data_IF_692082217596
#
_entry.id   IF_692082217596
#
_cell.length_a   1.000
_cell.length_b   1.000
_cell.length_c   1.000
_cell.angle_alpha   90.00
_cell.angle_beta   90.00
_cell.angle_gamma   90.00
#
_symmetry.space_group_name_H-M   'P 1'
#
loop_
_entity.id
_entity.type
_entity.pdbx_description
1 polymer ?
#
# COMPACT_ATOMS: atom_id res chain seq x y z
N UNK A 1 3.19 -3.82 36.66
CA UNK A 1 2.75 -3.09 35.50
C UNK A 1 3.07 -2.50 34.75
N UNK A 2 3.25 -3.34 33.61
CA UNK A 2 4.51 -2.88 32.23
C UNK A 2 3.90 -1.85 31.20
N UNK A 3 4.88 -0.81 32.12
CA UNK A 3 5.00 0.49 30.70
C UNK A 3 4.56 0.31 29.72
N UNK A 4 4.15 0.96 29.16
CA UNK A 4 3.92 0.80 27.61
C UNK A 4 5.57 0.73 26.85
N UNK A 5 6.21 -0.08 25.88
CA UNK A 5 7.56 0.13 25.43
C UNK A 5 7.08 0.76 24.29
N UNK A 6 8.01 2.26 24.38
CA UNK A 6 7.51 3.55 23.62
C UNK A 6 8.29 2.61 22.01
N UNK A 7 9.43 2.02 22.23
CA UNK A 7 10.19 1.39 21.75
C UNK A 7 9.27 0.65 20.65
N UNK A 8 8.31 -0.33 21.28
CA UNK A 8 7.31 -1.11 20.44
C UNK A 8 6.72 -0.54 19.31
N UNK A 9 6.44 0.82 19.92
CA UNK A 9 5.35 1.57 19.03
C UNK A 9 6.31 2.12 17.91
N UNK A 10 7.49 2.85 18.38
CA UNK A 10 8.44 2.79 17.15
C UNK A 10 8.76 2.00 16.76
N UNK A 11 8.74 1.15 16.47
CA UNK A 11 9.52 -0.08 15.66
C UNK A 11 7.54 -0.53 15.07
N UNK A 12 6.50 -0.01 15.06
CA UNK A 12 5.70 -0.35 14.32
C UNK A 12 5.45 0.90 13.33
N UNK A 13 5.92 1.49 13.34
CA UNK A 13 5.63 2.77 12.73
C UNK A 13 5.67 2.64 11.54
N UNK A 14 6.59 2.40 10.95
CA UNK A 14 6.65 2.46 9.21
C UNK A 14 5.76 1.70 8.82
N UNK A 15 5.38 0.25 9.28
CA UNK A 15 4.11 -0.92 8.87
C UNK A 15 2.93 0.19 9.17
N UNK A 16 2.55 0.68 10.15
CA UNK A 16 1.54 1.59 10.07
C UNK A 16 1.66 2.67 9.01
N UNK A 17 2.92 3.17 8.61
CA UNK A 17 2.25 4.40 7.56
C UNK A 17 2.31 3.61 5.88
N UNK A 18 2.78 2.40 6.32
CA UNK A 18 2.42 1.99 4.74
C UNK A 18 1.21 1.55 4.50
N UNK A 19 0.42 1.09 5.65
CA UNK A 19 -1.30 0.47 5.54
C UNK A 19 -2.07 1.86 5.63
N UNK A 20 -1.72 2.77 6.14
CA UNK A 20 -2.20 4.14 6.34
C UNK A 20 -2.07 5.13 4.76
N UNK A 21 -1.49 4.75 4.82
CA UNK A 21 -1.11 5.70 3.30
C UNK A 21 -1.65 4.62 1.76
N UNK A 22 -1.79 3.21 2.09
CA UNK A 22 -2.41 2.97 1.06
C UNK A 22 -3.72 2.30 1.18
N UNK A 23 -4.51 2.56 2.47
CA UNK A 23 -5.62 2.83 2.40
C UNK A 23 -5.98 4.46 2.18
N UNK A 24 -5.58 5.38 2.27
CA UNK A 24 -5.63 6.63 1.92
C UNK A 24 -5.92 6.84 0.54
N UNK A 25 -4.31 6.61 -0.21
CA UNK A 25 -4.17 6.82 -1.25
C UNK A 25 -3.32 8.12 -1.36
N UNK A 26 -2.83 8.35 -0.21
CA UNK A 26 -1.58 9.45 0.03
C UNK A 26 -0.84 9.42 0.89
N UNK A 27 0.33 10.16 0.93
CA UNK A 27 1.42 9.92 2.06
C UNK A 27 0.85 11.26 2.83
N UNK A 28 0.72 12.01 2.67
CA UNK A 28 0.33 13.46 3.23
C UNK A 28 -1.24 12.73 4.58
N UNK A 29 -2.61 12.02 3.97
CA UNK A 29 -3.26 11.83 4.47
C UNK A 29 -2.83 10.77 5.31
N UNK A 30 -2.25 10.10 4.66
CA UNK A 30 -1.72 8.45 5.16
C UNK A 30 -1.12 9.28 7.11
N UNK A 31 -0.01 9.81 6.87
CA UNK A 31 0.66 10.19 8.01
C UNK A 31 -0.10 10.78 8.74
N UNK A 32 -0.96 11.66 8.41
CA UNK A 32 -1.77 12.83 9.19
C UNK A 32 -2.52 11.56 10.38
N UNK A 33 -3.48 10.74 9.12
CA UNK A 33 -4.30 9.56 10.52
C UNK A 33 -3.14 8.94 11.11
N UNK A 34 -1.96 8.19 10.65
CA UNK A 34 -1.21 7.49 11.89
C UNK A 34 -0.83 8.35 12.98
N UNK A 35 -0.47 9.70 12.23
CA UNK A 35 -0.53 10.80 14.03
C UNK A 35 -1.37 10.64 15.00
N UNK A 36 -3.10 11.02 14.30
CA UNK A 36 -4.03 10.54 15.30
C UNK A 36 -4.13 9.13 15.76
N UNK A 37 -4.02 8.74 15.35
CA UNK A 37 -3.87 6.60 15.48
C UNK A 37 -2.99 6.72 17.12
N UNK A 38 -1.81 7.53 16.69
CA UNK A 38 -0.76 6.94 17.85
C UNK A 38 -1.38 8.19 19.15
N UNK A 39 -2.05 8.85 18.91
CA UNK A 39 -2.04 9.78 20.28
C UNK A 39 -3.30 9.29 20.68
N UNK A 40 -4.25 8.43 19.85
CA UNK A 40 -5.31 7.18 20.67
C UNK A 40 -4.49 6.14 21.61
N UNK A 41 -3.82 5.62 20.71
CA UNK A 41 -3.72 4.03 21.08
C UNK A 41 -2.30 4.52 23.11
N UNK A 42 -1.75 6.07 22.56
CA UNK A 42 -1.05 6.25 23.58
C UNK A 42 -1.87 6.69 25.05
N UNK A 43 -3.07 7.57 24.44
CA UNK A 43 -4.23 8.28 25.61
C UNK A 43 -5.10 6.71 25.71
N UNK A 44 -5.47 6.24 25.29
CA UNK A 44 -5.98 4.72 25.87
C UNK A 44 -4.88 4.08 26.87
N UNK A 45 -5.67 3.84 27.95
CA UNK A 45 -4.89 2.87 29.04
C UNK A 45 -4.65 1.40 28.56
N UNK A 46 -3.63 1.01 26.77
CA UNK A 46 -3.60 -0.39 26.23
C UNK A 46 -2.61 -0.28 27.53
N UNK A 47 -2.66 -0.97 29.01
CA UNK A 47 -2.08 -1.83 29.73
C UNK A 47 -1.52 -2.72 29.26
N UNK A 48 -0.58 -3.30 28.53
CA UNK A 48 0.23 -4.60 28.54
C UNK A 48 0.73 -4.99 27.14
N UNK A 49 0.88 -4.25 26.26
CA UNK A 49 1.34 -4.25 25.20
C UNK A 49 2.57 -4.47 24.80
N UNK A 50 3.04 -5.50 25.53
CA UNK A 50 3.99 -6.24 25.32
C UNK A 50 5.32 -6.80 23.91
N UNK A 51 4.70 -6.90 23.09
CA UNK A 51 4.62 -7.73 21.92
C UNK A 51 4.30 -6.64 20.31
N UNK A 52 5.20 -6.47 19.59
CA UNK A 52 5.15 -5.82 18.25
C UNK A 52 4.49 -6.08 17.54
N UNK A 53 4.08 -7.56 17.60
CA UNK A 53 2.78 -7.68 16.50
C UNK A 53 1.28 -6.95 17.80
N UNK A 54 1.69 -6.75 18.88
CA UNK A 54 -0.12 -6.31 19.42
C UNK A 54 -0.02 -4.94 19.30
N UNK A 55 1.13 -4.59 19.40
CA UNK A 55 1.60 -2.77 19.05
C UNK A 55 0.70 -2.15 17.33
N UNK A 56 1.29 -3.20 16.54
CA UNK A 56 0.97 -2.86 15.13
C UNK A 56 -0.66 -3.65 14.84
N UNK A 57 -1.20 -4.13 15.52
CA UNK A 57 -2.28 -5.00 15.35
C UNK A 57 -3.65 -3.23 16.32
N UNK A 58 -2.77 -2.79 17.47
CA UNK A 58 -3.48 -1.82 18.01
C UNK A 58 -3.64 -0.67 17.21
N UNK A 59 -2.61 -0.43 16.54
CA UNK A 59 -1.77 1.13 15.41
C UNK A 59 -3.40 1.17 14.06
N UNK A 60 -3.44 -0.32 13.51
CA UNK A 60 -3.66 -0.85 13.02
C UNK A 60 -5.01 -0.50 12.64
N UNK A 61 -5.99 -0.86 13.97
CA UNK A 61 -7.51 -0.63 14.57
C UNK A 61 -7.66 0.63 14.52
N UNK A 62 -6.49 1.34 15.18
CA UNK A 62 -6.58 3.14 15.37
C UNK A 62 -7.21 3.71 14.14
N UNK A 63 -6.02 3.24 12.69
CA UNK A 63 -6.11 3.95 11.87
C UNK A 63 -7.50 3.52 11.21
N UNK A 64 -8.08 2.48 11.10
CA UNK A 64 -9.22 2.23 10.86
C UNK A 64 -10.22 2.72 10.79
N UNK A 65 -10.69 3.21 12.24
CA UNK A 65 -11.66 4.10 13.47
C UNK A 65 -11.46 5.66 12.64
N UNK A 66 -10.23 6.15 12.27
CA UNK A 66 -9.79 7.38 11.85
C UNK A 66 -10.79 7.96 10.74
N UNK A 67 -10.17 6.69 9.60
CA UNK A 67 -10.86 6.75 8.11
C UNK A 67 -11.86 6.70 8.01
N UNK A 68 -12.71 5.50 9.08
CA UNK A 68 -13.86 4.93 9.34
C UNK A 68 -15.00 6.89 9.67
N UNK A 69 -14.72 7.45 10.46
CA UNK A 69 -14.99 8.49 10.77
C UNK A 69 -14.95 9.63 9.78
N UNK A 70 -13.67 9.64 9.42
CA UNK A 70 -13.82 10.30 8.29
C UNK A 70 -14.55 10.29 6.95
N UNK A 71 -14.69 9.17 6.56
CA UNK A 71 -15.93 8.85 5.67
C UNK A 71 -17.05 9.41 5.82
N UNK A 72 -17.92 10.34 4.92
CA UNK A 72 -19.18 10.32 5.27
C UNK A 72 -19.94 9.24 4.93
N UNK A 73 -20.93 9.16 5.84
CA UNK A 73 -22.09 8.38 5.89
C UNK A 73 -22.39 8.03 4.22
N UNK A 74 -22.82 6.97 3.83
CA UNK A 74 -22.82 6.74 2.13
C UNK A 74 -24.52 7.65 2.14
N UNK A 75 -24.41 8.69 1.60
CA UNK A 75 -25.36 9.15 1.03
C UNK A 75 -25.91 8.50 -0.40
N UNK A 76 -26.87 7.60 0.17
CA UNK A 76 -26.86 6.69 -1.10
C UNK A 76 -26.22 5.65 -0.58
N UNK A 77 -26.89 4.23 -0.90
CA UNK A 77 -26.11 2.77 -0.96
C UNK A 77 -24.83 2.99 -2.10
N UNK A 78 -23.65 1.96 -1.37
CA UNK A 78 -22.75 1.89 -1.99
C UNK A 78 -23.33 1.33 -3.32
N UNK A 79 -22.46 2.29 -4.77
CA UNK A 79 -22.45 2.03 -6.01
C UNK A 79 -22.20 0.37 -5.59
N UNK A 80 -23.57 -0.41 -6.42
CA UNK A 80 -22.69 -2.02 -7.20
C UNK A 80 -21.53 -2.17 -8.09
N UNK A 81 -20.41 -2.96 -7.03
CA UNK A 81 -19.24 -2.70 -7.89
C UNK A 81 -18.17 -2.30 -7.05
N UNK A 82 -18.38 -1.19 -5.66
CA UNK A 82 -17.43 -0.45 -5.06
C UNK A 82 -16.91 -1.38 -3.96
N UNK A 83 -15.88 -1.54 -3.23
CA UNK A 83 -15.26 -2.35 -2.18
C UNK A 83 -15.31 -1.72 -1.15
N UNK A 84 -15.87 -2.60 -0.33
CA UNK A 84 -16.03 -1.50 1.05
C UNK A 84 -14.84 -1.26 1.99
N UNK A 85 -14.72 -0.25 2.39
CA UNK A 85 -13.88 0.45 3.89
C UNK A 85 -13.00 -1.03 4.32
N UNK A 86 -14.56 -1.94 4.84
CA UNK A 86 -13.91 -3.10 5.79
C UNK A 86 -12.86 -4.02 4.54
N UNK A 87 -13.70 -4.59 3.38
CA UNK A 87 -13.26 -5.43 2.50
C UNK A 87 -11.38 -4.98 2.15
N UNK A 88 -11.44 -3.13 1.82
CA UNK A 88 -10.30 -2.64 1.76
C UNK A 88 -9.03 -3.08 2.87
N UNK A 89 -9.81 -2.68 3.80
CA UNK A 89 -8.85 -2.88 5.09
C UNK A 89 -8.37 -4.20 5.29
N UNK A 90 -8.98 -5.39 4.88
CA UNK A 90 -8.66 -6.92 5.32
C UNK A 90 -7.66 -7.01 4.26
N UNK A 91 -8.39 -7.02 3.35
CA UNK A 91 -7.20 -6.96 1.90
C UNK A 91 -5.54 -6.57 2.38
N UNK A 92 -5.65 -4.82 2.78
CA UNK A 92 -4.33 -4.37 3.00
C UNK A 92 -3.61 -4.79 4.21
N UNK A 93 -4.78 -5.55 5.35
CA UNK A 93 -3.79 -6.03 6.21
C UNK A 93 -3.51 -7.52 5.93
N UNK A 94 -4.26 -8.47 5.13
CA UNK A 94 -3.61 -9.79 5.16
C UNK A 94 -2.81 -10.10 3.80
N UNK A 95 -2.76 -9.17 2.92
CA UNK A 95 -1.65 -9.09 1.37
C UNK A 95 -0.53 -8.16 2.12
N UNK A 96 -0.64 -7.35 2.21
CA UNK A 96 0.17 -5.89 2.54
C UNK A 96 0.99 -6.22 3.39
N UNK A 97 0.20 -6.34 4.71
CA UNK A 97 0.63 -6.26 5.97
C UNK A 97 1.26 -7.73 6.62
N UNK A 98 0.97 -8.84 5.56
CA UNK A 98 0.64 -10.30 5.98
C UNK A 98 0.36 -10.49 7.34
N UNK A 99 -0.46 -10.13 7.95
CA UNK A 99 -1.64 -10.15 8.52
C UNK A 99 -2.53 -11.50 9.00
N UNK A 100 -1.86 -12.29 9.83
CA UNK A 100 -3.06 -13.81 9.92
C UNK A 100 -4.46 -12.95 10.20
N UNK A 101 -5.28 -13.54 9.44
CA UNK A 101 -7.10 -13.14 9.29
C UNK A 101 -7.77 -13.38 11.04
N UNK A 102 -7.10 -13.54 11.86
CA UNK A 102 -7.98 -13.38 13.22
C UNK A 102 -7.39 -11.98 13.63
N UNK A 103 -6.04 -11.46 13.70
CA UNK A 103 -5.38 -10.47 13.73
C UNK A 103 -6.29 -9.22 13.36
N UNK A 104 -5.71 -9.75 11.55
CA UNK A 104 -7.31 -8.33 10.71
C UNK A 104 -8.02 -8.24 11.30
N UNK A 105 -9.21 -9.74 11.03
CA UNK A 105 -10.17 -9.22 11.99
C UNK A 105 -10.00 -8.55 13.66
N UNK A 106 -9.03 -8.70 14.60
CA UNK A 106 -9.03 -8.06 15.37
C UNK A 106 -8.67 -6.81 15.13
N UNK A 107 -8.14 -6.16 14.44
CA UNK A 107 -7.74 -4.76 13.83
C UNK A 107 -9.01 -4.00 13.36
N UNK A 108 -9.73 -5.00 12.49
CA UNK A 108 -11.24 -4.50 12.13
C UNK A 108 -12.49 -4.17 12.97
N UNK A 109 -12.94 -4.63 14.24
CA UNK A 109 -13.33 -5.16 15.08
C UNK A 109 -14.59 -5.94 14.62
N UNK A 110 -14.07 -6.89 13.87
CA UNK A 110 -15.07 -7.75 13.62
C UNK A 110 -14.87 -9.54 13.98
N UNK A 111 -15.56 -10.59 14.28
CA UNK A 111 -15.01 -11.26 13.95
C UNK A 111 -15.06 -11.92 13.71
N UNK A 112 -14.32 -13.71 13.48
CA UNK A 112 -12.98 -13.90 12.09
C UNK A 112 -14.09 -14.61 11.61
N UNK A 113 -15.06 -14.98 11.01
CA UNK A 113 -15.89 -15.65 10.78
C UNK A 113 -16.28 -14.52 9.98
N UNK A 114 -16.52 -13.34 9.69
CA UNK A 114 -17.28 -12.14 9.24
C UNK A 114 -16.12 -11.41 8.26
N UNK A 115 -14.91 -11.70 9.07
CA UNK A 115 -13.85 -11.45 8.20
C UNK A 115 -12.96 -12.11 6.95
N UNK A 116 -13.65 -13.59 7.34
CA UNK A 116 -13.54 -14.16 6.16
C UNK A 116 -14.27 -14.40 5.03
N UNK A 117 -15.69 -14.02 4.89
CA UNK A 117 -16.83 -14.24 4.24
C UNK A 117 -16.35 -12.56 3.54
N UNK A 118 -16.34 -11.71 4.60
CA UNK A 118 -15.67 -9.95 3.71
C UNK A 118 -14.50 -10.03 2.84
N UNK A 119 -13.47 -10.73 3.28
CA UNK A 119 -12.13 -11.07 2.40
C UNK A 119 -12.25 -12.15 1.44
N UNK A 120 -13.28 -12.97 0.93
CA UNK A 120 -13.57 -13.80 0.16
C UNK A 120 -14.22 -12.61 -0.97
N UNK A 121 -15.22 -12.38 -0.94
CA UNK A 121 -15.98 -11.00 -1.29
C UNK A 121 -14.68 -9.80 -1.68
N UNK A 122 -14.04 -9.49 -1.22
CA UNK A 122 -12.68 -8.22 -1.79
C UNK A 122 -12.28 -9.13 -2.59
N UNK A 123 -11.69 -10.54 -2.61
CA UNK A 123 -10.81 -11.23 -3.71
C UNK A 123 -11.92 -11.25 -5.09
N UNK A 124 -12.58 -11.81 -4.80
CA UNK A 124 -13.24 -11.57 -5.82
C UNK A 124 -13.58 -10.47 -7.03
N UNK A 125 -14.02 -9.50 -5.94
CA UNK A 125 -13.90 -7.44 -6.77
C UNK A 125 -12.85 -7.54 -7.27
N UNK A 126 -11.19 -7.99 -6.73
CA UNK A 126 -10.34 -7.63 -7.57
C UNK A 126 -9.82 -8.51 -8.34
N UNK A 127 -10.11 -9.83 -8.95
CA UNK A 127 -10.42 -10.00 -10.40
C UNK A 127 -11.32 -9.53 -11.45
N UNK A 128 -12.24 -8.61 -10.60
CA UNK A 128 -13.67 -8.23 -11.66
C UNK A 128 -12.62 -6.56 -12.61
N UNK A 129 -10.92 -6.16 -11.55
CA UNK A 129 -10.96 -5.02 -11.71
C UNK A 129 -10.51 -4.51 -12.87
N UNK A 130 -10.13 -3.09 -12.75
CA UNK A 130 -9.77 -2.60 -14.34
C UNK A 130 -8.02 -2.85 -14.83
N UNK A 131 -8.14 -3.25 -16.14
CA UNK A 131 -6.78 -3.63 -16.59
C UNK A 131 -6.29 -2.13 -17.18
N UNK A 132 -4.92 -1.89 -16.59
CA UNK A 132 -4.13 -0.74 -16.98
C UNK A 132 -2.91 -1.60 -17.72
N UNK A 133 -2.14 -0.19 -18.70
CA UNK A 133 -0.77 -0.68 -19.02
C UNK A 133 0.31 -0.03 -17.80
N UNK A 134 1.20 -0.89 -17.69
CA UNK A 134 2.36 -0.88 -16.67
C UNK A 134 3.37 -0.83 -16.87
N UNK A 135 4.41 0.18 -16.40
CA UNK A 135 5.93 0.27 -16.72
C UNK A 135 6.74 -0.17 -15.71
N UNK A 136 7.16 -0.98 -15.92
CA UNK A 136 8.41 -2.09 -15.04
C UNK A 136 10.11 -0.87 -15.14
N UNK A 137 10.19 -0.59 -13.96
CA UNK A 137 11.57 0.12 -13.71
C UNK A 137 12.02 -0.97 -12.31
N UNK A 138 13.27 -1.72 -13.45
CA UNK A 138 14.04 -2.48 -12.62
C UNK A 138 14.96 -3.37 -13.50
N UNK A 139 16.31 -3.02 -12.56
CA UNK A 139 17.68 -3.40 -13.43
C UNK A 139 18.24 -5.00 -13.47
N UNK A 140 17.43 -5.72 -12.42
CA UNK A 140 17.61 -6.82 -12.17
C UNK A 140 16.82 -8.06 -13.39
N UNK A 141 17.09 -8.16 -14.19
CA UNK A 141 16.22 -8.86 -15.24
C UNK A 141 15.60 -10.11 -14.74
N UNK A 142 15.85 -10.99 -13.88
CA UNK A 142 15.10 -12.32 -13.50
C UNK A 142 13.89 -11.67 -12.39
N UNK A 143 14.01 -10.40 -11.81
CA UNK A 143 13.41 -10.37 -11.01
C UNK A 143 12.35 -8.98 -11.99
N UNK A 144 12.81 -8.82 -12.74
CA UNK A 144 12.01 -7.76 -14.17
C UNK A 144 10.80 -8.62 -14.43
N UNK A 145 11.33 -9.58 -14.95
CA UNK A 145 10.39 -10.60 -15.33
C UNK A 145 9.50 -11.66 -14.73
N UNK A 146 9.94 -11.50 -13.15
CA UNK A 146 8.74 -12.06 -12.31
C UNK A 146 8.35 -11.33 -12.05
N UNK A 147 8.15 -10.08 -11.98
CA UNK A 147 7.15 -9.19 -11.95
C UNK A 147 6.47 -8.65 -12.49
N UNK A 148 6.57 -8.90 -14.54
CA UNK A 148 6.51 -8.99 -15.27
C UNK A 148 4.96 -10.22 -15.37
N UNK A 149 5.55 -11.03 -15.19
CA UNK A 149 4.40 -12.35 -14.89
C UNK A 149 3.58 -11.88 -14.19
N UNK A 150 3.65 -11.28 -12.77
CA UNK A 150 3.07 -11.34 -11.99
C UNK A 150 1.55 -10.45 -12.31
N UNK A 151 1.94 -9.08 -12.95
CA UNK A 151 1.53 -7.99 -13.70
C UNK A 151 0.56 -8.53 -14.52
N UNK A 152 1.12 -9.68 -15.76
CA UNK A 152 0.16 -10.09 -16.34
C UNK A 152 -1.04 -11.14 -16.03
N UNK A 153 -0.55 -11.70 -15.02
CA UNK A 153 -1.61 -12.56 -14.32
C UNK A 153 -2.58 -11.35 -13.69
N UNK A 154 -2.23 -10.46 -13.18
CA UNK A 154 -3.30 -9.69 -12.69
C UNK A 154 -4.20 -9.17 -13.65
N UNK A 155 -3.79 -9.26 -14.87
CA UNK A 155 -5.28 -9.05 -15.62
C UNK A 155 -4.69 -7.76 -16.39
N UNK A 156 -3.26 -6.99 -16.37
CA UNK A 156 -2.41 -5.77 -16.48
C UNK A 156 -1.86 -6.35 -17.74
N UNK A 157 -1.33 -5.39 -18.40
CA UNK A 157 -0.41 -5.18 -20.02
C UNK A 157 0.88 -4.98 -18.97
N UNK A 158 2.11 -5.01 -19.80
CA UNK A 158 3.41 -4.29 -19.68
C UNK A 158 3.65 -3.80 -20.74
N UNK A 159 4.25 -3.06 -20.46
CA UNK A 159 4.54 -1.61 -21.92
C UNK A 159 5.54 -1.77 -21.85
N UNK A 160 6.91 -1.78 -20.70
CA UNK A 160 8.18 -2.20 -20.90
C UNK A 160 8.60 -2.07 -19.93
N UNK A 161 9.68 -2.54 -20.24
CA UNK A 161 10.74 -2.79 -18.29
C UNK A 161 11.85 -1.83 -18.68
N UNK A 162 12.26 -0.86 -18.42
CA UNK A 162 13.74 0.24 -17.69
C UNK A 162 14.41 -0.43 -16.94
N UNK A 163 15.65 -0.51 -17.51
CA UNK A 163 16.80 -0.56 -16.43
C UNK A 163 17.85 0.44 -16.15
N UNK A 164 17.31 1.66 -16.62
CA UNK A 164 18.08 2.30 -16.10
C UNK A 164 17.32 3.88 -15.97
N UNK A 165 17.28 4.76 -15.17
CA UNK A 165 16.93 6.14 -15.22
C UNK A 165 16.31 6.98 -16.63
N UNK A 166 17.37 6.85 -17.42
CA UNK A 166 17.24 7.60 -18.57
C UNK A 166 16.03 6.30 -19.86
N UNK A 167 15.90 5.24 -19.37
CA UNK A 167 15.11 4.47 -20.26
C UNK A 167 13.60 4.48 -19.44
N UNK A 168 13.46 4.73 -18.85
CA UNK A 168 12.37 4.44 -17.87
C UNK A 168 11.40 6.23 -18.02
N UNK A 169 12.26 7.01 -18.44
CA UNK A 169 11.46 8.18 -19.12
C UNK A 169 11.14 8.20 -20.18
N UNK A 170 12.05 7.51 -21.04
CA UNK A 170 12.13 7.81 -22.46
C UNK A 170 10.70 6.62 -22.58
N UNK A 171 10.65 5.53 -22.10
CA UNK A 171 9.51 4.86 -22.07
C UNK A 171 8.03 5.03 -21.23
N UNK A 172 8.22 5.92 -20.75
CA UNK A 172 7.25 6.42 -19.82
C UNK A 172 6.29 7.81 -20.73
N UNK A 173 7.29 8.35 -21.63
CA UNK A 173 6.97 9.67 -22.39
C UNK A 173 6.61 8.93 -23.88
N UNK A 174 6.90 7.68 -24.61
CA UNK A 174 6.17 6.76 -25.77
C UNK A 174 5.13 6.31 -25.22
N UNK A 175 5.24 5.45 -24.28
CA UNK A 175 3.72 4.61 -23.82
C UNK A 175 2.66 5.05 -23.14
N UNK A 176 3.12 6.49 -22.72
CA UNK A 176 2.01 6.78 -21.50
C UNK A 176 1.86 5.97 -20.80
N UNK A 177 2.09 5.21 -19.66
CA UNK A 177 1.71 4.25 -18.93
C UNK A 177 0.77 4.26 -17.70
N UNK A 178 -0.34 3.93 -17.40
CA UNK A 178 -1.81 4.10 -16.25
C UNK A 178 -1.39 3.85 -15.21
N UNK A 179 0.37 3.15 -15.06
CA UNK A 179 0.96 2.41 -13.69
C UNK A 179 1.98 2.79 -13.85
N UNK A 180 3.23 2.49 -12.72
CA UNK A 180 4.38 2.16 -12.90
C UNK A 180 4.82 1.58 -11.52
N UNK A 181 5.52 0.82 -12.13
CA UNK A 181 6.28 -0.12 -10.75
C UNK A 181 7.65 0.05 -10.74
N UNK A 182 7.96 0.27 -9.53
CA UNK A 182 9.63 0.72 -9.62
C UNK A 182 10.76 0.52 -8.49
N UNK A 183 11.72 -0.33 -8.89
CA UNK A 183 12.83 -0.19 -7.71
C UNK A 183 12.97 1.25 -7.70
N UNK A 184 13.44 1.22 -6.27
CA UNK A 184 14.44 2.29 -6.06
C UNK A 184 15.50 2.19 -6.18
N UNK A 185 16.16 1.50 -6.01
CA UNK A 185 17.58 1.49 -6.67
C UNK A 185 18.18 0.44 -7.91
N UNK A 186 18.51 0.59 -8.49
CA UNK A 186 18.79 0.62 -9.64
C UNK A 186 20.10 0.00 -10.07
N UNK A 187 21.03 0.05 -9.19
CA UNK A 187 22.39 -0.47 -9.07
C UNK A 187 23.05 0.18 -10.09
N UNK A 188 23.78 0.49 -11.45
CA UNK A 188 24.30 1.01 -11.86
C UNK A 188 23.57 2.26 -13.15
N UNK A 189 22.39 1.54 -12.71
CA UNK A 189 21.05 2.43 -13.58
C UNK A 189 20.63 3.45 -12.82
N UNK A 190 20.91 4.13 -11.44
CA UNK A 190 20.53 5.02 -11.32
C UNK A 190 19.67 5.16 -10.26
N UNK A 191 18.79 5.97 -9.38
CA UNK A 191 17.80 5.71 -8.54
C UNK A 191 16.76 5.83 -9.19
N UNK A 192 15.75 5.19 -8.69
CA UNK A 192 14.68 4.88 -9.64
C UNK A 192 13.46 6.07 -8.84
N UNK A 193 13.83 6.35 -7.72
CA UNK A 193 12.59 7.44 -7.54
C UNK A 193 12.81 8.91 -8.28
N UNK A 194 14.26 9.25 -8.52
CA UNK A 194 14.41 10.12 -8.98
C UNK A 194 13.81 9.86 -10.97
N UNK A 195 14.44 8.70 -10.73
CA UNK A 195 13.01 8.41 -12.36
C UNK A 195 11.80 8.73 -12.39
N UNK A 196 11.15 8.15 -11.24
CA UNK A 196 9.85 8.30 -11.05
C UNK A 196 9.81 9.81 -10.84
N UNK A 197 10.07 11.04 -10.17
CA UNK A 197 10.01 11.99 -9.97
C UNK A 197 10.13 13.20 -11.36
N UNK A 198 10.76 12.25 -12.20
CA UNK A 198 10.99 13.01 -13.30
C UNK A 198 9.80 12.49 -14.03
N UNK A 199 8.96 11.53 -14.35
CA UNK A 199 8.48 10.68 -15.10
C UNK A 199 6.92 11.81 -14.58
N UNK A 200 7.12 11.95 -13.25
CA UNK A 200 5.57 12.76 -12.73
C UNK A 200 5.67 13.98 -13.22
N UNK A 201 6.63 14.67 -13.40
CA UNK A 201 6.46 16.22 -14.19
C UNK A 201 5.91 16.18 -15.41
N UNK A 202 5.45 15.28 -15.72
CA UNK A 202 4.83 14.88 -17.82
C UNK A 202 3.28 14.07 -17.27
N UNK A 203 3.54 13.03 -16.43
CA UNK A 203 2.28 12.61 -16.13
C UNK A 203 2.09 12.30 -14.88
N UNK A 204 0.58 11.70 -15.24
CA UNK A 204 -0.25 11.93 -13.54
C UNK A 204 -0.42 10.45 -13.45
N UNK A 205 0.29 9.58 -13.68
CA UNK A 205 0.33 7.80 -12.91
C UNK A 205 0.39 7.64 -12.01
N UNK A 206 -0.17 6.72 -11.10
CA UNK A 206 0.21 6.09 -10.14
C UNK A 206 1.19 5.09 -10.23
N UNK A 207 2.26 5.22 -8.71
CA UNK A 207 3.35 4.72 -8.81
C UNK A 207 3.36 4.11 -7.71
N UNK A 208 3.91 2.61 -7.80
CA UNK A 208 4.08 1.85 -6.51
C UNK A 208 5.95 1.08 -6.62
N UNK A 209 6.12 1.64 -5.39
CA UNK A 209 7.85 1.38 -5.58
C UNK A 209 7.97 0.11 -5.00
N UNK A 210 8.85 -0.46 -5.05
CA UNK A 210 9.24 -2.26 -4.74
C UNK A 210 10.29 -2.06 -4.21
N UNK A 211 10.57 -2.59 -3.35
CA UNK A 211 12.06 -2.72 -2.68
C UNK A 211 12.36 -3.61 -1.14
N UNK A 212 13.21 -4.11 -0.95
CA UNK A 212 13.93 -5.10 0.18
C UNK A 212 13.86 -4.33 1.53
N UNK A 213 13.77 -2.78 2.01
CA UNK A 213 13.53 -2.02 2.71
C UNK A 213 12.97 -0.94 2.78
N UNK A 214 11.89 -1.81 3.34
CA UNK A 214 10.81 -0.54 2.87
C UNK A 214 10.33 0.82 4.07
N UNK A 215 11.27 0.18 5.11
CA UNK A 215 11.12 1.07 6.12
C UNK A 215 12.19 2.22 5.49
N UNK A 216 12.92 2.68 4.76
CA UNK A 216 13.29 3.52 4.40
C UNK A 216 13.01 4.39 3.82
N UNK A 217 11.58 4.33 3.62
CA UNK A 217 10.35 5.10 2.44
C UNK A 217 9.67 5.53 3.38
N UNK A 218 9.59 4.69 4.92
CA UNK A 218 8.25 5.21 5.84
C UNK A 218 8.69 5.66 6.97
N UNK A 219 9.43 6.53 6.81
CA UNK A 219 10.07 7.71 7.82
C UNK A 219 8.70 9.01 8.37
N UNK A 220 8.22 8.95 7.31
CA UNK A 220 7.12 10.33 7.38
C UNK A 220 8.38 11.78 7.85
N UNK A 221 9.48 12.04 7.18
CA UNK A 221 9.84 13.04 7.27
C UNK A 221 10.52 13.93 5.89
N UNK A 222 10.10 13.38 5.04
CA UNK A 222 10.26 13.89 3.33
C UNK A 222 8.81 13.39 2.52
N UNK A 223 9.46 13.89 1.58
CA UNK A 223 8.37 13.25 0.18
C UNK A 223 8.28 11.77 0.33
N UNK A 224 7.82 10.71 0.58
CA UNK A 224 7.47 9.53 0.06
C UNK A 224 6.66 9.07 -0.69
N UNK A 225 6.58 7.61 -0.89
CA UNK A 225 5.55 7.42 -1.88
C UNK A 225 4.17 6.88 -1.01
N UNK A 226 3.25 7.17 -1.66
CA UNK A 226 1.86 6.41 -1.11
C UNK A 226 1.81 4.78 -1.26
N UNK A 227 2.62 4.00 -2.25
CA UNK A 227 2.36 2.62 -2.49
C UNK A 227 3.54 2.20 -2.31
N UNK A 228 3.84 1.31 -1.58
CA UNK A 228 5.03 0.17 -1.24
C UNK A 228 5.01 -0.86 -0.74
N UNK A 229 5.63 -2.01 -1.85
CA UNK A 229 5.50 -3.07 -1.64
C UNK A 229 7.01 -3.71 -1.12
N UNK A 230 7.30 -4.85 -0.53
CA UNK A 230 8.42 -5.41 -0.06
C UNK A 230 8.73 -6.66 -0.95
N UNK A 231 9.72 -6.72 -1.23
CA UNK A 231 10.59 -7.63 -2.24
C UNK A 231 10.69 -8.76 -1.05
N UNK A 232 10.91 -10.23 -1.54
CA UNK A 232 9.78 -10.70 -2.09
C UNK A 232 8.45 -10.54 -2.25
N UNK A 233 7.28 -9.97 -3.44
CA UNK A 233 5.91 -10.38 -2.70
C UNK A 233 5.32 -11.41 -3.35
N UNK A 234 3.77 -11.55 -3.19
CA UNK A 234 3.20 -12.64 -3.60
C UNK A 234 2.37 -11.92 -4.62
N UNK A 235 1.70 -12.53 -5.77
CA UNK A 235 0.25 -12.54 -6.79
C UNK A 235 -0.43 -11.38 -5.96
N UNK A 236 -1.16 -11.67 -4.95
CA UNK A 236 -2.18 -10.88 -4.23
C UNK A 236 -2.14 -9.53 -3.77
N UNK A 237 -0.60 -9.36 -3.55
CA UNK A 237 0.09 -8.51 -3.08
C UNK A 237 0.18 -7.39 -3.94
N UNK A 238 0.70 -7.45 -4.95
CA UNK A 238 0.69 -6.85 -6.39
C UNK A 238 -0.76 -6.35 -6.50
N UNK A 239 -1.59 -7.58 -6.59
CA UNK A 239 -3.20 -7.17 -6.94
C UNK A 239 -3.90 -6.24 -6.00
N UNK A 240 -3.43 -6.10 -4.65
CA UNK A 240 -4.19 -5.33 -3.67
C UNK A 240 -3.45 -4.00 -4.72
N UNK A 241 -2.13 -4.16 -4.19
CA UNK A 241 -1.63 -2.43 -4.00
C UNK A 241 -1.68 -2.01 -5.30
N UNK A 242 -2.25 -2.59 -6.82
CA UNK A 242 -2.53 -1.83 -8.01
C UNK A 242 -3.88 -1.95 -7.89
N UNK A 243 -4.71 -2.51 -7.49
CA UNK A 243 -6.02 -1.82 -7.33
C UNK A 243 -6.39 -0.21 -6.29
N UNK A 244 -5.16 -1.00 -5.41
CA UNK A 244 -5.70 0.32 -4.33
C UNK A 244 -5.02 1.75 -4.96
N UNK A 245 -3.90 1.78 -5.56
CA UNK A 245 -2.96 2.43 -6.74
C UNK A 245 -4.01 3.45 -7.84
N UNK A 246 -4.99 2.32 -8.70
CA UNK A 246 -5.58 2.58 -9.53
C UNK A 246 -7.05 3.41 -8.77
N UNK A 247 -7.94 2.83 -8.28
CA UNK A 247 -9.15 3.26 -7.25
C UNK A 247 -9.02 4.40 -6.67
N UNK A 248 -7.81 4.75 -5.35
CA UNK A 248 -7.26 5.58 -5.02
C UNK A 248 -6.28 6.33 -4.95
N UNK A 249 -5.08 6.39 -6.07
CA UNK A 249 -4.11 6.90 -6.02
C UNK A 249 -4.61 8.08 -6.61
N UNK A 250 -3.51 9.12 -5.81
CA UNK A 250 -3.85 10.82 -6.27
C UNK A 250 -3.13 10.84 -7.44
N UNK A 251 -3.94 11.57 -8.44
CA UNK A 251 -3.60 12.12 -9.58
C UNK A 251 -2.81 13.61 -9.00
N UNK A 252 -1.19 13.32 -9.56
CA UNK A 252 0.03 14.82 -9.22
C UNK A 252 -0.77 16.11 -9.11
N UNK A 253 -0.77 16.90 -8.14
CA UNK A 253 -1.29 17.75 -8.33
C UNK A 253 0.03 18.87 -9.45
#
# INVERSE_FOLDING_TARGET
>A
MTVMDRGTLIRALPYARRYARALTGSQQRGDEVVAEALRQVLGSSAAGLSADAEARIALYGAIGDRVRAAEPAPEGGAAEGEMSLLQRMLLLLTALEEQPLTAAAAACRIVPATAELELRLARDSLRTGVATRVLIIEDEPIIALDIQELVERCGHSVVGIAATEAEAVALAEAERPGLVLADINLGAGGDGAHAVARILKHLTAPVIFVTAYPERLLTGEALEPAFVITKPFDPTTLAVATFQAVTRGVRPV
#
